data_IF_549108500337
#
_entry.id   IF_549108500337
#
_cell.length_a   1.000
_cell.length_b   1.000
_cell.length_c   1.000
_cell.angle_alpha   90.00
_cell.angle_beta   90.00
_cell.angle_gamma   90.00
#
_symmetry.space_group_name_H-M   'P 1'
#
loop_
_entity.id
_entity.type
_entity.pdbx_description
1 polymer ?
#
# COMPACT_ATOMS: atom_id res chain seq x y z
N UNK A 1 -3.45 1.36 44.05
CA UNK A 1 -2.33 2.20 43.16
C UNK A 1 -1.84 1.24 42.04
N UNK A 2 -1.66 0.23 41.93
CA UNK A 2 -1.69 -0.30 40.41
C UNK A 2 -2.06 0.47 39.04
N UNK A 3 -3.68 0.69 39.28
CA UNK A 3 -4.66 0.96 37.99
C UNK A 3 -4.22 1.94 37.16
N UNK A 4 -4.26 2.86 38.08
CA UNK A 4 -4.06 4.86 38.03
C UNK A 4 -2.25 5.01 37.43
N UNK A 5 -1.52 4.03 37.42
CA UNK A 5 -0.24 3.88 36.77
C UNK A 5 -0.18 3.30 35.56
N UNK A 6 -0.75 2.19 35.45
CA UNK A 6 -1.06 1.45 34.28
C UNK A 6 -1.74 2.19 32.97
N UNK A 7 -3.24 3.05 33.59
CA UNK A 7 -3.77 4.12 32.54
C UNK A 7 -2.59 5.58 32.21
N UNK A 8 -1.78 5.78 33.51
CA UNK A 8 -1.35 6.97 32.81
C UNK A 8 -0.29 6.50 31.74
N UNK A 9 0.51 4.85 32.39
CA UNK A 9 1.62 4.28 30.96
C UNK A 9 0.89 4.53 29.62
N UNK A 10 -0.49 4.03 29.53
CA UNK A 10 -0.75 3.88 28.39
C UNK A 10 -1.74 5.05 27.54
N UNK A 11 -1.75 5.60 28.22
CA UNK A 11 -1.76 7.46 28.14
C UNK A 11 -0.99 8.01 26.93
N UNK A 12 0.52 7.81 28.25
CA UNK A 12 1.46 8.25 27.38
C UNK A 12 2.00 7.79 26.81
N UNK A 13 2.15 6.22 26.12
CA UNK A 13 2.30 5.03 25.30
C UNK A 13 1.67 5.72 23.76
N UNK A 14 0.23 5.90 24.00
CA UNK A 14 -0.31 6.10 23.26
C UNK A 14 -0.02 7.69 22.49
N UNK A 15 0.22 8.67 23.08
CA UNK A 15 0.66 10.08 23.12
C UNK A 15 1.89 9.94 22.27
N UNK A 16 2.55 9.28 22.62
CA UNK A 16 3.92 8.96 21.98
C UNK A 16 4.01 8.30 20.47
N UNK A 17 3.27 7.22 20.66
CA UNK A 17 2.46 6.89 19.44
C UNK A 17 2.18 7.25 18.39
N UNK A 18 0.80 8.50 18.74
CA UNK A 18 0.47 9.69 17.72
C UNK A 18 1.19 10.61 17.25
N UNK A 19 2.69 10.93 18.48
CA UNK A 19 3.46 11.75 17.81
C UNK A 19 4.15 11.51 17.11
N UNK A 20 5.13 10.16 17.32
CA UNK A 20 5.44 9.40 16.32
C UNK A 20 5.12 9.03 14.70
N UNK A 21 3.62 9.05 15.02
CA UNK A 21 2.81 8.84 13.59
C UNK A 21 2.85 10.24 13.24
N UNK A 22 2.82 11.13 13.53
CA UNK A 22 2.65 12.61 13.05
C UNK A 22 3.90 12.71 12.93
N UNK A 23 5.22 12.83 12.98
CA UNK A 23 6.26 12.82 12.23
C UNK A 23 7.08 11.88 11.20
N UNK A 24 6.55 11.10 11.39
CA UNK A 24 6.16 10.02 9.85
C UNK A 24 5.90 10.55 8.75
N UNK A 25 4.54 10.65 9.14
CA UNK A 25 3.76 11.41 8.29
C UNK A 25 4.14 13.01 7.49
N UNK A 26 4.51 13.69 8.02
CA UNK A 26 5.13 15.15 7.86
C UNK A 26 6.27 14.75 7.10
N UNK A 27 7.48 13.98 7.20
CA UNK A 27 8.43 12.89 6.87
C UNK A 27 7.95 13.14 4.93
N UNK A 28 7.26 12.26 5.58
CA UNK A 28 6.67 11.59 3.78
C UNK A 28 5.82 12.63 3.23
N UNK A 29 5.15 13.13 3.49
CA UNK A 29 4.59 14.29 2.59
C UNK A 29 5.32 15.24 2.18
N UNK A 30 6.98 16.11 3.48
CA UNK A 30 7.83 16.64 2.51
C UNK A 30 8.44 16.09 1.83
N UNK A 31 8.88 15.00 1.40
CA UNK A 31 9.61 13.97 0.51
C UNK A 31 8.83 13.88 -0.66
N UNK A 32 7.70 13.46 -0.46
CA UNK A 32 6.95 13.24 -1.68
C UNK A 32 6.35 14.85 -2.89
N UNK A 33 6.71 15.58 -1.73
CA UNK A 33 6.38 17.03 -2.32
C UNK A 33 7.37 17.56 -2.62
N UNK A 34 8.85 17.41 -2.08
CA UNK A 34 10.12 17.26 -2.59
C UNK A 34 10.33 16.50 -4.75
N UNK A 35 10.02 15.38 -4.29
CA UNK A 35 9.86 14.82 -5.56
C UNK A 35 9.22 15.43 -6.20
N UNK A 36 7.44 15.65 -6.18
CA UNK A 36 6.77 16.33 -7.43
C UNK A 36 7.20 17.87 -7.69
N UNK A 37 7.68 18.36 -6.71
CA UNK A 37 8.81 19.24 -7.24
C UNK A 37 9.50 19.42 -8.44
N UNK A 38 10.38 18.29 -8.30
CA UNK A 38 11.91 17.60 -9.14
C UNK A 38 11.02 17.50 -10.35
N UNK A 39 9.86 16.38 -10.56
CA UNK A 39 9.48 15.65 -11.29
C UNK A 39 9.02 17.13 -12.43
N UNK A 40 7.85 17.90 -11.89
CA UNK A 40 7.87 19.18 -12.17
C UNK A 40 8.77 20.51 -12.51
N UNK A 41 9.93 20.44 -12.47
CA UNK A 41 11.05 21.04 -13.41
C UNK A 41 11.73 19.74 -14.12
N UNK A 42 11.80 19.31 -14.20
CA UNK A 42 11.61 18.04 -15.29
C UNK A 42 10.98 17.94 -16.54
N UNK A 43 9.23 18.08 -16.02
CA UNK A 43 8.70 18.19 -16.96
C UNK A 43 8.20 19.38 -17.87
N UNK A 44 8.87 20.57 -16.80
CA UNK A 44 8.93 22.22 -17.54
C UNK A 44 9.93 22.45 -18.39
N UNK A 45 11.19 21.60 -18.29
CA UNK A 45 12.24 21.48 -18.87
C UNK A 45 12.32 20.60 -19.99
N UNK A 46 11.45 19.29 -20.40
CA UNK A 46 11.31 18.96 -21.22
C UNK A 46 10.51 19.81 -22.06
N UNK A 47 9.69 20.38 -22.07
CA UNK A 47 8.88 21.24 -23.17
C UNK A 47 9.33 22.58 -23.41
N UNK A 48 10.64 23.11 -22.89
CA UNK A 48 11.24 23.95 -23.19
C UNK A 48 12.12 23.09 -24.53
N UNK A 49 12.43 22.00 -24.25
CA UNK A 49 13.16 21.18 -25.84
C UNK A 49 12.69 21.02 -26.73
N UNK A 50 11.26 20.48 -26.23
CA UNK A 50 10.52 20.75 -27.78
C UNK A 50 10.41 22.03 -28.74
N UNK A 51 10.34 22.96 -27.78
CA UNK A 51 10.88 24.13 -28.74
C UNK A 51 11.98 24.24 -29.16
N UNK A 52 13.12 24.16 -28.73
CA UNK A 52 14.52 24.14 -29.21
C UNK A 52 14.70 22.70 -30.12
N UNK A 53 13.99 21.96 -30.22
CA UNK A 53 14.19 21.13 -31.30
C UNK A 53 12.68 21.71 -32.48
N UNK A 54 12.47 22.36 -32.64
CA UNK A 54 11.31 23.08 -33.23
C UNK A 54 12.20 24.00 -34.28
N UNK A 55 13.36 24.48 -33.65
CA UNK A 55 13.96 25.77 -34.27
C UNK A 55 15.25 24.68 -34.77
N UNK A 56 15.41 23.49 -34.87
CA UNK A 56 16.50 22.67 -35.08
C UNK A 56 17.87 22.82 -34.23
N UNK A 57 17.75 23.37 -33.17
CA UNK A 57 19.12 22.77 -32.14
C UNK A 57 19.14 21.70 -31.70
N UNK A 58 18.98 20.26 -32.23
CA UNK A 58 18.87 19.06 -31.79
C UNK A 58 19.81 18.84 -30.67
N UNK A 59 21.06 18.73 -31.13
CA UNK A 59 22.45 18.79 -30.73
C UNK A 59 22.11 18.85 -29.06
N UNK A 60 22.05 20.41 -28.94
CA UNK A 60 21.86 21.42 -27.48
C UNK A 60 20.87 20.63 -27.07
N UNK A 61 19.37 20.38 -27.77
CA UNK A 61 18.31 19.37 -26.79
C UNK A 61 18.64 17.96 -26.61
N UNK A 62 19.50 17.56 -27.00
CA UNK A 62 19.74 15.83 -26.72
C UNK A 62 20.82 15.83 -25.45
N UNK A 63 21.64 16.65 -25.30
CA UNK A 63 22.97 17.07 -24.35
C UNK A 63 21.62 17.46 -23.18
N UNK A 64 20.64 18.39 -23.22
CA UNK A 64 19.97 18.57 -22.16
C UNK A 64 19.31 17.29 -21.61
N UNK A 65 18.46 16.58 -22.65
CA UNK A 65 17.59 15.79 -22.23
C UNK A 65 18.28 14.08 -21.76
N UNK A 66 19.58 14.32 -21.99
CA UNK A 66 20.77 13.25 -20.80
C UNK A 66 20.98 13.65 -19.79
N UNK A 67 20.54 15.01 -19.87
CA UNK A 67 20.96 15.37 -17.98
C UNK A 67 19.71 15.11 -17.67
N UNK A 68 17.95 15.38 -18.03
CA UNK A 68 16.88 15.44 -17.62
C UNK A 68 17.17 13.39 -17.09
N UNK A 69 16.98 12.57 -18.13
CA UNK A 69 17.99 11.56 -17.73
C UNK A 69 18.50 10.92 -16.57
N UNK A 70 19.39 11.98 -16.50
CA UNK A 70 20.44 11.30 -14.97
C UNK A 70 20.08 11.43 -13.93
N UNK A 71 18.53 12.95 -13.85
CA UNK A 71 18.13 12.95 -12.52
C UNK A 71 16.86 12.19 -12.18
N UNK A 72 16.26 11.24 -13.53
CA UNK A 72 15.09 10.19 -12.72
C UNK A 72 16.05 8.97 -12.39
N UNK A 73 17.06 8.64 -11.91
CA UNK A 73 17.39 7.64 -11.24
C UNK A 73 17.90 8.07 -9.69
N UNK A 74 18.20 9.08 -9.25
CA UNK A 74 17.78 9.46 -7.66
C UNK A 74 16.59 9.43 -7.59
N UNK A 75 15.62 9.85 -7.72
CA UNK A 75 14.00 10.39 -7.96
C UNK A 75 14.00 8.73 -7.96
N UNK A 76 13.88 8.06 -8.43
CA UNK A 76 13.32 6.39 -9.19
C UNK A 76 13.89 5.43 -7.56
N UNK A 77 15.23 5.80 -6.63
CA UNK A 77 15.74 5.00 -5.45
C UNK A 77 15.05 5.74 -4.86
N UNK A 78 14.89 6.93 -4.54
CA UNK A 78 14.29 7.25 -2.88
C UNK A 78 12.59 6.94 -3.35
N UNK A 79 11.86 6.88 -4.26
CA UNK A 79 10.63 6.63 -4.66
C UNK A 79 10.51 4.87 -3.73
N UNK A 80 11.56 4.25 -4.01
CA UNK A 80 11.83 3.04 -4.43
C UNK A 80 11.87 2.38 -2.18
N UNK A 81 12.49 3.27 -2.19
CA UNK A 81 13.18 3.24 -0.43
C UNK A 81 11.50 3.97 -0.31
N UNK A 82 10.82 4.40 -0.11
CA UNK A 82 9.79 5.06 0.71
C UNK A 82 8.21 4.36 0.28
N UNK A 83 8.80 3.19 -0.95
CA UNK A 83 7.74 2.35 -1.06
C UNK A 83 7.65 0.97 0.49
N UNK A 84 8.69 1.33 1.00
CA UNK A 84 8.64 0.34 2.37
C UNK A 84 7.79 0.82 3.03
N UNK A 85 7.77 2.09 3.21
CA UNK A 85 7.21 2.80 4.36
C UNK A 85 5.98 2.87 4.51
N UNK A 86 5.06 3.14 2.97
CA UNK A 86 3.68 3.62 3.06
C UNK A 86 3.24 2.69 2.17
N UNK A 87 1.54 1.93 2.47
CA UNK A 87 1.41 1.43 1.16
C UNK A 87 1.23 2.50 0.04
N UNK A 88 0.63 3.66 0.22
CA UNK A 88 -0.08 4.19 -0.96
C UNK A 88 0.88 4.80 -2.16
N UNK A 89 1.98 4.08 -2.10
CA UNK A 89 3.39 4.28 -3.15
C UNK A 89 3.02 3.12 -3.91
N UNK A 90 3.12 3.25 -5.26
CA UNK A 90 2.62 2.12 -6.43
C UNK A 90 3.76 1.76 -6.81
N UNK A 91 4.42 0.45 -7.84
CA UNK A 91 5.49 -0.02 -8.15
C UNK A 91 5.34 1.14 -9.68
N UNK A 92 4.23 0.81 -10.39
CA UNK A 92 3.90 1.87 -11.17
C UNK A 92 4.40 2.92 -11.63
N UNK A 93 4.95 3.95 -10.56
CA UNK A 93 5.14 4.70 -10.58
C UNK A 93 6.98 4.73 -10.70
N UNK A 94 7.65 3.96 -10.52
CA UNK A 94 8.72 3.70 -11.12
C UNK A 94 9.13 3.25 -12.58
N UNK A 95 8.09 2.05 -12.80
CA UNK A 95 7.60 2.15 -14.58
C UNK A 95 7.50 3.09 -15.16
N UNK A 96 6.60 3.69 -15.11
CA UNK A 96 6.29 5.58 -15.50
C UNK A 96 8.12 6.34 -15.20
N UNK A 97 8.72 5.94 -14.30
CA UNK A 97 10.04 7.00 -14.58
C UNK A 97 11.01 6.32 -15.76
N UNK A 98 10.49 5.11 -15.72
CA UNK A 98 11.93 4.20 -16.30
C UNK A 98 11.29 4.27 -17.61
N UNK A 99 10.16 4.46 -18.14
CA UNK A 99 9.72 4.48 -19.89
C UNK A 99 10.19 5.83 -19.45
N UNK A 100 9.96 6.96 -18.96
CA UNK A 100 10.02 8.53 -19.36
C UNK A 100 11.74 8.66 -19.49
N UNK A 101 12.55 7.52 -18.62
CA UNK A 101 13.88 7.78 -18.91
C UNK A 101 14.64 7.13 -19.91
N UNK A 102 13.49 5.96 -20.38
CA UNK A 102 13.96 5.43 -21.78
C UNK A 102 13.39 6.66 -23.40
N UNK A 103 12.38 7.27 -22.95
CA UNK A 103 12.25 8.45 -24.12
C UNK A 103 13.05 9.30 -23.97
N UNK A 104 13.68 9.56 -22.93
CA UNK A 104 14.84 11.21 -22.92
C UNK A 104 16.68 10.51 -23.45
N UNK A 105 16.44 9.29 -23.33
CA UNK A 105 17.84 8.83 -23.84
C UNK A 105 17.33 8.50 -25.24
N UNK A 106 16.27 8.39 -25.89
CA UNK A 106 15.58 8.80 -26.94
C UNK A 106 15.98 9.90 -27.86
N UNK A 107 15.45 10.33 -26.92
CA UNK A 107 15.69 12.48 -27.45
C UNK A 107 17.20 12.78 -27.21
N UNK A 108 18.02 12.56 -26.48
CA UNK A 108 19.30 12.42 -26.28
C UNK A 108 19.96 11.89 -27.81
N UNK A 109 20.09 10.68 -28.42
CA UNK A 109 20.07 9.66 -29.62
C UNK A 109 19.64 10.63 -30.66
N UNK A 110 18.65 11.27 -30.94
CA UNK A 110 18.17 11.30 -31.70
C UNK A 110 18.87 12.81 -32.80
N UNK A 111 18.47 11.49 -34.26
CA UNK A 111 19.43 12.86 -35.38
C UNK A 111 18.35 13.67 -35.91
N UNK A 112 16.96 13.15 -35.97
CA UNK A 112 15.90 14.37 -36.50
C UNK A 112 15.11 14.92 -35.45
N UNK A 113 14.85 16.40 -36.11
CA UNK A 113 13.36 16.91 -35.02
C UNK A 113 12.14 15.99 -34.51
N UNK A 114 11.63 15.38 -35.81
CA UNK A 114 10.62 14.75 -35.75
C UNK A 114 10.70 13.32 -34.69
N UNK A 115 11.51 12.55 -34.72
CA UNK A 115 12.37 11.47 -33.53
C UNK A 115 12.53 12.15 -32.48
N UNK A 116 12.91 13.23 -32.00
CA UNK A 116 13.17 14.55 -31.07
C UNK A 116 12.16 14.71 -30.32
N UNK A 117 11.22 14.70 -31.02
CA UNK A 117 9.96 15.85 -30.46
C UNK A 117 8.78 14.08 -30.26
N UNK A 118 8.50 13.30 -30.87
CA UNK A 118 7.89 12.11 -30.43
C UNK A 118 8.32 11.61 -28.86
N UNK A 119 9.90 11.78 -29.04
CA UNK A 119 10.41 10.86 -27.87
C UNK A 119 10.06 12.32 -26.50
N UNK A 120 10.49 13.55 -26.96
CA UNK A 120 9.91 14.48 -25.60
C UNK A 120 8.63 14.39 -25.49
N UNK A 121 7.40 14.18 -25.99
CA UNK A 121 6.09 14.05 -25.74
C UNK A 121 6.06 12.73 -25.17
N UNK A 122 6.76 11.73 -25.43
CA UNK A 122 6.52 10.32 -24.47
C UNK A 122 7.43 10.43 -23.45
N UNK A 123 8.41 11.23 -23.02
CA UNK A 123 8.71 11.31 -21.73
C UNK A 123 7.39 12.64 -20.83
N UNK A 124 7.28 13.34 -21.39
CA UNK A 124 5.92 14.53 -21.04
C UNK A 124 5.00 13.76 -20.40
N UNK A 125 4.51 12.74 -21.25
CA UNK A 125 3.30 11.67 -20.79
C UNK A 125 3.74 10.87 -19.55
N UNK A 126 4.66 10.33 -19.73
CA UNK A 126 4.67 9.21 -18.33
C UNK A 126 5.52 9.88 -17.10
N UNK A 127 5.87 11.11 -17.44
CA UNK A 127 6.01 11.86 -16.24
C UNK A 127 4.77 12.30 -15.44
N UNK A 128 3.90 13.37 -16.63
CA UNK A 128 2.86 13.44 -16.05
C UNK A 128 1.69 12.12 -15.59
N UNK A 129 1.81 10.97 -16.08
CA UNK A 129 1.54 9.83 -15.17
C UNK A 129 2.14 9.47 -13.90
N UNK A 130 3.73 9.47 -13.61
CA UNK A 130 4.42 9.33 -12.62
C UNK A 130 3.92 10.41 -11.50
N UNK A 131 3.89 11.54 -11.67
CA UNK A 131 3.35 13.19 -10.53
C UNK A 131 1.89 12.62 -10.49
N UNK A 132 1.06 12.25 -11.40
CA UNK A 132 -0.34 11.81 -10.96
C UNK A 132 -0.49 11.24 -9.74
N UNK A 133 0.42 9.87 -10.18
CA UNK A 133 0.10 8.83 -9.22
C UNK A 133 0.31 9.41 -7.57
N UNK A 134 1.78 10.48 -7.73
CA UNK A 134 2.25 10.83 -6.12
C UNK A 134 1.29 12.06 -5.95
N UNK A 135 0.26 12.41 -6.48
CA UNK A 135 -0.22 13.39 -6.25
C UNK A 135 -1.69 12.93 -5.35
N UNK A 136 -1.75 11.32 -5.99
CA UNK A 136 -2.81 10.59 -5.28
C UNK A 136 -2.14 9.90 -3.67
N UNK A 137 -1.03 9.71 -3.77
CA UNK A 137 -0.13 8.88 -2.70
C UNK A 137 -0.20 10.25 -1.53
N UNK A 138 -0.07 11.46 -2.19
CA UNK A 138 -0.12 12.65 -0.87
C UNK A 138 -1.38 12.75 -0.29
N UNK A 139 -2.34 12.64 -1.31
CA UNK A 139 -3.83 12.77 -0.77
C UNK A 139 -4.36 11.88 0.46
N UNK A 140 -3.58 10.22 0.36
CA UNK A 140 -3.76 9.36 0.93
C UNK A 140 -3.03 9.62 2.23
N UNK A 141 -2.05 10.19 1.89
CA UNK A 141 -1.09 10.19 3.11
C UNK A 141 -1.92 11.43 4.05
N UNK A 142 -1.89 12.09 3.56
CA UNK A 142 -2.25 13.52 4.45
C UNK A 142 -4.17 13.16 5.17
N UNK A 143 -4.93 12.14 4.13
CA UNK A 143 -5.82 11.70 4.75
C UNK A 143 -6.20 10.73 5.72
N UNK A 144 -5.39 9.60 5.69
CA UNK A 144 -4.99 8.05 6.27
C UNK A 144 -4.36 9.39 7.80
N UNK A 145 -5.46 7.98 8.85
CA UNK A 145 -5.34 7.74 10.17
C UNK A 145 -3.82 7.27 10.42
N UNK A 146 -3.27 6.51 9.71
CA UNK A 146 -1.95 5.81 9.83
C UNK A 146 -1.00 6.58 8.44
N UNK A 147 0.53 6.82 8.74
CA UNK A 147 1.62 7.29 7.81
C UNK A 147 1.75 6.40 6.88
N UNK A 148 1.91 5.15 7.39
CA UNK A 148 1.92 3.66 6.05
C UNK A 148 0.86 3.30 5.36
N UNK A 149 -1.08 3.58 5.82
CA UNK A 149 -1.79 3.20 5.15
C UNK A 149 -2.41 2.03 5.49
N UNK A 150 -1.63 0.75 6.25
CA UNK A 150 -1.98 -0.13 6.58
C UNK A 150 -3.11 -0.59 7.62
N UNK A 151 -3.23 0.11 8.55
CA UNK A 151 -4.58 0.47 9.44
C UNK A 151 -5.74 0.52 8.90
N UNK A 152 -5.53 2.21 7.88
CA UNK A 152 -6.76 2.43 6.81
C UNK A 152 -7.13 0.89 6.21
N UNK A 153 -6.16 0.63 5.01
CA UNK A 153 -6.33 -0.50 4.90
C UNK A 153 -6.91 -2.21 5.29
N UNK A 154 -6.21 -2.75 6.79
CA UNK A 154 -6.79 -3.40 7.40
C UNK A 154 -8.36 -3.14 7.81
N UNK A 155 -8.63 -1.75 8.40
CA UNK A 155 -9.99 -1.38 8.78
C UNK A 155 -11.33 -1.44 7.98
N UNK A 156 -10.91 -1.48 6.20
CA UNK A 156 -11.23 -1.12 5.44
C UNK A 156 -11.90 -2.91 4.65
N UNK A 157 -10.66 -3.75 4.59
CA UNK A 157 -10.49 -5.15 4.85
C UNK A 157 -11.49 -5.62 5.75
N UNK A 158 -11.10 -5.18 6.82
CA UNK A 158 -12.06 -5.86 8.11
C UNK A 158 -13.64 -6.07 7.98
N UNK A 159 -14.03 -4.76 7.23
CA UNK A 159 -15.91 -4.54 6.83
C UNK A 159 -15.91 -4.82 5.54
N UNK A 160 -15.15 -5.49 4.78
CA UNK A 160 -15.50 -6.20 3.45
C UNK A 160 -15.67 -8.03 4.27
N UNK A 161 -14.75 -7.97 4.89
CA UNK A 161 -15.05 -9.52 5.72
C UNK A 161 -16.08 -9.71 6.55
N UNK A 162 -16.68 -8.70 7.33
CA UNK A 162 -17.56 -8.49 8.20
C UNK A 162 -19.01 -8.32 7.15
N UNK A 163 -19.19 -8.00 6.20
CA UNK A 163 -20.10 -7.88 5.27
C UNK A 163 -20.54 -8.85 4.51
N UNK A 164 -18.95 -10.09 4.07
CA UNK A 164 -18.76 -11.36 4.08
C UNK A 164 -19.54 -12.24 4.30
N UNK A 165 -19.50 -11.87 6.03
CA UNK A 165 -19.98 -12.78 7.15
C UNK A 165 -21.36 -12.61 7.03
N UNK A 166 -21.66 -11.63 6.84
CA UNK A 166 -23.52 -10.87 7.16
C UNK A 166 -23.87 -11.79 5.90
N UNK A 167 -23.73 -11.42 4.63
CA UNK A 167 -24.59 -12.26 3.24
C UNK A 167 -24.31 -13.84 3.59
N UNK A 168 -23.42 -14.60 4.20
CA UNK A 168 -23.14 -15.99 4.43
C UNK A 168 -24.16 -16.05 5.92
N UNK A 169 -24.33 -15.30 6.63
CA UNK A 169 -25.96 -15.95 7.61
C UNK A 169 -26.99 -15.49 6.80
N UNK A 170 -27.47 -14.52 6.22
CA UNK A 170 -28.12 -14.65 5.17
C UNK A 170 -28.59 -15.70 4.19
N UNK A 171 -27.48 -16.32 3.94
CA UNK A 171 -27.16 -17.78 3.05
C UNK A 171 -27.94 -18.72 3.92
N UNK A 172 -27.28 -18.67 4.65
CA UNK A 172 -27.89 -20.18 5.98
C UNK A 172 -29.27 -19.79 6.30
N UNK A 173 -29.88 -18.82 7.05
CA UNK A 173 -30.86 -18.54 7.00
C UNK A 173 -31.95 -18.69 5.75
N UNK A 174 -31.58 -18.67 4.96
CA UNK A 174 -32.60 -18.54 3.62
C UNK A 174 -32.52 -20.40 3.31
N UNK A 175 -31.64 -21.06 3.56
CA UNK A 175 -31.53 -22.71 3.86
C UNK A 175 -32.14 -23.32 5.05
N UNK A 176 -31.90 -22.91 5.86
CA UNK A 176 -32.59 -23.35 7.18
C UNK A 176 -34.38 -23.44 7.01
N UNK A 177 -34.80 -22.27 6.19
CA UNK A 177 -36.19 -22.29 5.91
C UNK A 177 -36.63 -23.32 5.50
N UNK A 178 -37.44 -23.96 6.03
CA UNK A 178 -38.52 -24.97 5.11
C UNK A 178 -39.27 -24.91 4.35
N UNK A 179 -39.21 -24.12 3.69
CA UNK A 179 -40.23 -23.44 2.98
C UNK A 179 -40.29 -22.68 1.56
N UNK A 180 -40.46 -22.89 0.23
CA UNK A 180 -39.95 -22.46 -1.06
C UNK A 180 -38.83 -21.66 -1.47
N UNK A 181 -38.56 -22.15 -2.74
CA UNK A 181 -37.21 -21.08 -3.27
C UNK A 181 -37.49 -19.94 -3.62
N UNK A 182 -37.23 -18.69 -2.96
CA UNK A 182 -37.58 -17.46 -3.22
C UNK A 182 -36.18 -17.17 -3.74
N UNK A 183 -36.92 -16.68 -5.12
CA UNK A 183 -35.70 -16.10 -6.05
C UNK A 183 -35.24 -14.17 -5.98
N UNK A 184 -36.10 -14.13 -5.37
CA UNK A 184 -35.88 -12.78 -5.05
C UNK A 184 -35.00 -12.58 -3.71
N UNK A 185 -34.75 -13.18 -2.71
CA UNK A 185 -33.80 -13.48 -2.01
C UNK A 185 -33.01 -13.65 -2.60
N UNK A 186 -32.11 -14.75 -3.64
CA UNK A 186 -30.90 -14.91 -3.86
C UNK A 186 -30.97 -13.70 -5.16
N UNK A 187 -31.65 -13.23 -5.79
CA UNK A 187 -31.47 -12.09 -6.30
C UNK A 187 -30.48 -10.72 -5.54
N UNK A 188 -31.16 -10.84 -4.29
CA UNK A 188 -30.77 -9.42 -3.45
C UNK A 188 -29.47 -10.03 -2.96
N UNK A 189 -29.21 -10.81 -2.63
CA UNK A 189 -28.03 -12.06 -2.65
C UNK A 189 -26.74 -11.55 -3.38
N UNK A 190 -27.77 -11.98 -4.51
CA UNK A 190 -26.46 -11.84 -5.39
C UNK A 190 -26.21 -9.94 -5.62
N UNK A 191 -27.09 -9.40 -5.75
CA UNK A 191 -26.27 -7.59 -5.67
C UNK A 191 -26.06 -7.01 -4.31
N UNK A 192 -25.94 -8.04 -3.15
CA UNK A 192 -25.31 -7.78 -2.19
C UNK A 192 -23.52 -8.24 -2.44
N UNK A 193 -23.35 -9.13 -3.12
CA UNK A 193 -22.16 -10.01 -3.12
C UNK A 193 -21.57 -9.02 -4.44
N UNK A 194 -21.97 -8.25 -5.44
CA UNK A 194 -21.39 -7.69 -6.08
C UNK A 194 -21.19 -6.38 -5.28
N UNK A 195 -21.98 -5.93 -4.33
CA UNK A 195 -21.77 -4.43 -3.98
C UNK A 195 -20.09 -4.90 -2.96
N UNK A 196 -20.37 -5.79 -2.10
CA UNK A 196 -19.37 -6.45 -1.22
C UNK A 196 -17.83 -6.47 -2.24
N UNK A 197 -17.80 -7.26 -4.12
CA UNK A 197 -16.99 -7.57 -4.37
C UNK A 197 -16.23 -6.31 -5.24
N UNK A 198 -17.35 -5.23 -5.21
CA UNK A 198 -16.77 -3.80 -5.89
C UNK A 198 -16.34 -2.88 -4.56
N UNK A 199 -16.50 -2.97 -3.71
CA UNK A 199 -15.97 -2.35 -2.23
C UNK A 199 -14.29 -2.91 -2.07
N UNK A 200 -14.47 -4.12 -2.02
CA UNK A 200 -12.96 -5.11 -2.22
C UNK A 200 -12.38 -4.59 -3.38
N UNK A 201 -12.30 -4.64 -4.71
CA UNK A 201 -12.21 -3.96 -5.84
C UNK A 201 -11.59 -2.40 -5.75
N UNK A 202 -12.66 -1.77 -5.37
CA UNK A 202 -12.04 -0.29 -5.26
C UNK A 202 -10.97 -0.01 -4.00
N UNK A 203 -11.10 -0.71 -3.03
CA UNK A 203 -9.96 -0.79 -2.01
C UNK A 203 -8.58 -1.58 -2.29
N UNK A 204 -8.35 -2.65 -3.17
CA UNK A 204 -7.54 -2.70 -4.15
C UNK A 204 -6.72 -1.83 -4.95
N UNK A 205 -7.65 -0.99 -5.62
CA UNK A 205 -7.22 0.06 -6.69
C UNK A 205 -6.49 1.41 -5.69
N UNK A 206 -6.85 1.05 -4.60
CA UNK A 206 -6.47 2.32 -3.62
C UNK A 206 -4.72 1.85 -3.20
N UNK A 207 -4.60 0.51 -2.99
CA UNK A 207 -3.46 -0.06 -2.30
C UNK A 207 -2.38 -1.23 -3.02
N UNK A 208 -2.55 -0.48 -4.28
CA UNK A 208 -1.34 -1.46 -5.68
C UNK A 208 -0.53 -2.11 -5.36
N UNK A 209 0.36 -1.28 -4.06
CA UNK A 209 1.66 -1.55 -3.66
C UNK A 209 2.07 -3.09 -2.61
N UNK A 210 0.63 -3.36 -2.65
CA UNK A 210 0.82 -5.19 -1.59
C UNK A 210 1.33 -5.94 -2.61
N UNK A 211 1.43 -6.47 -3.29
CA UNK A 211 2.26 -6.81 -4.72
C UNK A 211 1.41 -8.22 -4.37
N UNK A 212 2.31 -9.70 -4.42
CA UNK A 212 1.99 -11.11 -3.91
C UNK A 212 0.60 -10.84 -3.03
N UNK A 213 0.82 -10.27 -2.20
CA UNK A 213 -0.11 -10.34 -0.65
C UNK A 213 -1.97 -9.41 -1.32
N UNK A 214 -1.58 -9.42 -2.69
CA UNK A 214 -2.71 -8.68 -3.51
C UNK A 214 -3.70 -10.18 -4.41
N UNK A 215 -2.48 -10.67 -4.86
CA UNK A 215 -2.90 -12.14 -5.07
C UNK A 215 -4.00 -12.93 -4.59
N UNK A 216 -3.88 -13.01 -3.28
CA UNK A 216 -5.02 -13.28 -2.25
C UNK A 216 -6.31 -12.90 -2.47
N UNK A 217 -6.24 -11.69 -2.54
CA UNK A 217 -7.59 -10.79 -2.35
C UNK A 217 -8.18 -10.95 -3.86
N UNK A 218 -7.18 -10.70 -4.80
CA UNK A 218 -8.04 -10.65 -6.21
C UNK A 218 -8.26 -12.19 -6.25
N UNK A 219 -7.88 -13.24 -6.38
CA UNK A 219 -8.72 -14.55 -6.53
C UNK A 219 -10.16 -14.50 -5.67
N UNK A 220 -10.19 -13.91 -4.03
CA UNK A 220 -11.44 -13.36 -3.50
C UNK A 220 -12.38 -12.97 -4.44
N UNK A 221 -11.71 -12.03 -5.09
CA UNK A 221 -12.48 -11.33 -6.06
C UNK A 221 -13.26 -12.27 -6.89
N UNK A 222 -12.38 -13.19 -7.77
CA UNK A 222 -12.63 -14.13 -8.93
C UNK A 222 -13.70 -14.89 -7.68
N UNK A 223 -13.72 -15.61 -6.91
CA UNK A 223 -14.62 -16.15 -6.21
C UNK A 223 -16.20 -15.66 -5.90
N UNK A 224 -15.81 -14.59 -5.38
CA UNK A 224 -17.26 -13.53 -5.10
C UNK A 224 -17.60 -13.21 -6.57
N UNK A 225 -16.92 -13.68 -7.64
CA UNK A 225 -17.84 -13.15 -8.88
C UNK A 225 -18.52 -14.35 -9.56
N UNK A 226 -17.79 -15.92 -9.07
CA UNK A 226 -18.22 -17.26 -9.51
C UNK A 226 -19.61 -17.13 -8.51
N UNK A 227 -19.58 -16.76 -7.43
CA UNK A 227 -21.07 -16.98 -6.23
C UNK A 227 -21.92 -15.87 -6.82
N UNK A 228 -21.57 -14.67 -7.17
CA UNK A 228 -22.75 -13.97 -7.51
C UNK A 228 -23.09 -14.61 -9.19
N UNK A 229 -22.42 -15.16 -9.84
CA UNK A 229 -23.07 -15.86 -10.94
C UNK A 229 -23.95 -17.17 -10.32
N UNK A 230 -23.87 -18.06 -9.46
CA UNK A 230 -24.47 -19.51 -8.92
C UNK A 230 -25.53 -18.52 -8.22
N UNK A 231 -25.76 -17.75 -7.65
CA UNK A 231 -26.81 -16.88 -7.14
C UNK A 231 -28.10 -16.15 -8.16
N UNK A 232 -27.26 -15.90 -9.41
CA UNK A 232 -28.12 -15.61 -10.43
C UNK A 232 -28.80 -16.48 -11.16
N UNK A 233 -28.18 -17.83 -11.39
CA UNK A 233 -28.43 -18.81 -11.90
C UNK A 233 -29.22 -19.70 -11.24
N UNK A 234 -29.43 -19.56 -9.98
CA UNK A 234 -30.10 -20.40 -8.66
C UNK A 234 -29.37 -21.95 -8.37
N UNK A 235 -28.13 -21.64 -7.94
CA UNK A 235 -27.26 -22.80 -8.47
C UNK A 235 -27.85 -23.77 -7.11
N UNK A 236 -27.34 -24.75 -6.68
CA UNK A 236 -27.54 -25.84 -6.01
C UNK A 236 -26.74 -25.31 -4.28
N UNK A 237 -27.70 -25.22 -3.54
CA UNK A 237 -27.57 -24.79 -2.03
C UNK A 237 -26.16 -24.67 -1.42
N UNK A 238 -25.56 -26.03 -1.50
CA UNK A 238 -24.35 -26.74 -0.66
C UNK A 238 -23.31 -26.28 -1.38
N UNK A 239 -23.42 -26.04 -3.15
CA UNK A 239 -22.31 -25.52 -3.67
C UNK A 239 -22.09 -24.01 -3.73
N UNK A 240 -22.93 -22.91 -3.30
CA UNK A 240 -22.96 -21.98 -3.20
C UNK A 240 -22.11 -21.77 -1.82
N UNK A 241 -22.81 -22.21 -0.78
CA UNK A 241 -21.95 -22.54 0.82
C UNK A 241 -20.74 -22.88 1.05
N UNK A 242 -20.33 -23.90 -0.25
CA UNK A 242 -18.89 -24.36 -0.03
C UNK A 242 -17.94 -23.55 -0.62
N UNK A 243 -18.43 -22.90 -1.88
CA UNK A 243 -17.41 -21.69 -2.15
C UNK A 243 -17.80 -20.19 -1.29
N UNK A 244 -18.75 -19.95 -0.61
CA UNK A 244 -18.59 -18.84 0.31
C UNK A 244 -17.99 -18.93 1.52
N UNK A 245 -17.84 -20.47 1.81
CA UNK A 245 -16.91 -20.86 3.17
C UNK A 245 -15.09 -20.87 2.16
N UNK A 246 -14.67 -21.66 1.00
CA UNK A 246 -13.39 -21.39 0.90
C UNK A 246 -13.21 -19.55 0.35
N UNK A 247 -14.16 -18.83 0.20
CA UNK A 247 -14.25 -17.58 -0.41
C UNK A 247 -13.37 -16.73 1.31
N UNK A 248 -14.30 -16.82 2.08
CA UNK A 248 -14.13 -16.34 4.28
C UNK A 248 -12.65 -17.08 4.10
N UNK A 249 -12.48 -18.22 3.39
CA UNK A 249 -10.78 -18.76 4.77
C UNK A 249 -10.01 -17.97 3.85
N UNK A 250 -10.07 -17.47 2.48
CA UNK A 250 -8.96 -16.92 1.33
C UNK A 250 -9.11 -15.66 2.17
N UNK A 251 -10.19 -14.64 2.42
CA UNK A 251 -9.92 -13.46 3.10
C UNK A 251 -9.59 -12.71 4.35
N UNK A 252 -9.52 -14.33 5.14
CA UNK A 252 -8.87 -14.27 6.74
C UNK A 252 -7.50 -14.55 6.57
N UNK A 253 -7.19 -15.62 5.61
CA UNK A 253 -5.94 -16.05 5.65
C UNK A 253 -5.18 -14.66 4.79
N UNK A 254 -5.45 -14.00 3.89
CA UNK A 254 -5.07 -12.66 3.29
C UNK A 254 -4.48 -12.15 4.18
N UNK A 255 -5.94 -11.74 4.76
CA UNK A 255 -5.77 -10.82 5.91
C UNK A 255 -4.57 -10.92 6.92
N UNK A 256 -4.45 -12.25 7.14
CA UNK A 256 -3.52 -12.51 8.27
C UNK A 256 -1.80 -12.42 7.56
N UNK A 257 -1.81 -12.66 6.34
CA UNK A 257 -0.65 -12.39 5.63
C UNK A 257 -0.38 -11.35 5.33
N UNK A 258 -1.22 -10.27 5.72
CA UNK A 258 -1.11 -8.87 5.54
C UNK A 258 -0.63 -8.00 6.64
N UNK A 259 -1.26 -8.75 7.89
CA UNK A 259 -1.05 -8.08 9.07
C UNK A 259 0.66 -8.67 9.75
N UNK A 260 0.86 -10.00 9.24
CA UNK A 260 2.13 -10.53 9.61
C UNK A 260 3.32 -9.77 8.58
N UNK A 261 2.86 -9.22 7.53
CA UNK A 261 3.77 -8.35 6.86
C UNK A 261 4.67 -6.76 7.16
N UNK A 262 3.01 -6.53 7.67
CA UNK A 262 2.88 -5.17 8.28
C UNK A 262 3.86 -5.28 9.41
N UNK A 263 3.29 -6.15 10.86
CA UNK A 263 4.56 -6.42 11.25
C UNK A 263 6.11 -6.29 11.36
N UNK A 264 6.48 -7.51 10.45
CA UNK A 264 7.48 -7.37 9.78
C UNK A 264 8.09 -6.26 9.09
N UNK A 265 7.77 -5.43 8.52
CA UNK A 265 8.33 -4.10 8.14
C UNK A 265 8.43 -3.64 9.38
N UNK A 266 7.29 -2.93 10.82
CA UNK A 266 7.51 -2.34 11.34
C UNK A 266 8.81 -2.72 11.85
N UNK A 267 9.38 -3.93 12.06
CA UNK A 267 10.60 -4.32 12.89
C UNK A 267 11.68 -4.49 12.10
N UNK A 268 11.95 -4.02 11.22
CA UNK A 268 12.71 -3.84 10.20
C UNK A 268 13.42 -2.45 10.31
N UNK A 269 12.42 -1.78 10.94
CA UNK A 269 12.66 0.05 11.03
C UNK A 269 12.92 -0.03 12.34
N UNK A 270 14.40 -0.08 12.21
CA UNK A 270 15.65 0.88 13.20
C UNK A 270 16.80 0.19 13.56
N UNK A 271 17.46 0.80 12.93
CA UNK A 271 18.65 1.65 14.08
C UNK A 271 18.64 2.92 14.34
N UNK A 272 18.58 3.18 15.21
CA UNK A 272 18.93 4.69 16.26
C UNK A 272 19.23 5.32 15.30
N UNK A 273 19.68 6.40 15.19
CA UNK A 273 21.03 7.56 14.73
C UNK A 273 20.89 8.04 16.14
N UNK A 274 22.23 7.83 16.63
CA UNK A 274 22.58 8.70 17.97
C UNK A 274 22.50 10.03 17.94
N UNK A 275 21.57 10.26 18.68
CA UNK A 275 21.01 11.86 18.48
C UNK A 275 22.10 12.91 19.53
N UNK A 276 23.06 13.72 18.70
CA UNK A 276 23.73 14.15 19.47
C UNK A 276 23.39 15.38 20.85
N UNK A 277 23.25 15.45 21.78
CA UNK A 277 22.87 16.54 22.30
C UNK A 277 23.50 17.82 22.46
N UNK A 278 21.78 18.42 21.66
CA UNK A 278 23.09 20.20 21.44
C UNK A 278 23.61 21.03 22.22
N UNK A 279 23.33 20.74 24.12
CA UNK A 279 23.87 20.82 25.04
C UNK A 279 25.22 20.77 25.43
N UNK A 280 25.99 20.23 24.79
CA UNK A 280 27.56 20.10 25.59
C UNK A 280 28.80 20.82 24.49
N UNK A 281 29.10 22.25 25.13
CA UNK A 281 30.24 22.16 24.14
C UNK A 281 31.34 21.12 23.55
N UNK A 282 32.36 21.49 23.00
CA UNK A 282 32.94 20.46 22.14
C UNK A 282 34.42 20.35 22.93
N UNK A 283 34.76 19.36 22.98
CA UNK A 283 36.55 19.72 22.60
C UNK A 283 37.06 17.65 22.86
N UNK A 284 37.24 17.06 22.01
CA UNK A 284 38.61 16.13 22.28
C UNK A 284 39.07 15.32 20.83
N UNK A 285 40.42 15.52 20.60
CA UNK A 285 41.06 15.62 19.37
C UNK A 285 40.97 14.04 18.85
N UNK A 286 41.82 14.04 17.88
CA UNK A 286 41.65 12.88 16.68
C UNK A 286 42.84 11.59 17.17
N UNK A 287 41.42 10.63 16.90
CA UNK A 287 42.24 9.24 16.74
C UNK A 287 42.31 8.42 18.11
N UNK A 288 41.00 7.54 17.83
CA UNK A 288 41.19 5.64 18.64
C UNK A 288 40.37 5.04 17.50
N UNK A 289 40.97 4.02 16.72
CA UNK A 289 40.95 3.17 16.21
C UNK A 289 40.09 1.89 17.20
N UNK A 290 39.61 1.29 16.60
CA UNK A 290 39.29 -0.38 16.23
C UNK A 290 37.98 -0.69 17.33
N UNK A 291 37.07 -1.22 16.75
CA UNK A 291 36.95 -3.14 16.56
C UNK A 291 36.37 -3.78 18.00
N UNK A 292 35.23 -4.18 18.00
CA UNK A 292 34.79 -5.32 18.98
C UNK A 292 33.30 -5.12 19.80
N UNK A 293 32.32 -5.60 19.97
CA UNK A 293 32.50 -7.02 19.89
C UNK A 293 30.58 -7.55 19.88
N UNK A 294 29.86 -8.00 19.09
CA UNK A 294 28.21 -8.18 19.43
C UNK A 294 28.82 -9.08 20.34
N UNK A 295 28.50 -8.69 21.29
CA UNK A 295 27.94 -10.37 22.60
C UNK A 295 27.29 -10.86 22.42
N UNK A 296 26.72 -11.48 21.74
CA UNK A 296 25.04 -12.59 21.98
C UNK A 296 24.47 -12.87 23.65
N UNK A 297 23.75 -12.08 24.01
CA UNK A 297 23.01 -13.25 24.72
C UNK A 297 21.84 -13.31 23.74
N UNK A 298 20.73 -13.87 24.33
CA UNK A 298 19.88 -14.41 23.85
C UNK A 298 18.57 -14.21 24.58
N UNK A 299 17.73 -13.28 24.17
CA UNK A 299 16.66 -12.71 24.82
C UNK A 299 15.18 -13.11 24.66
N UNK A 300 14.88 -14.38 25.54
CA UNK A 300 13.40 -14.95 25.16
C UNK A 300 12.75 -13.98 25.54
N UNK A 301 11.81 -13.74 24.20
CA UNK A 301 10.64 -12.76 24.80
C UNK A 301 9.63 -14.27 24.64
N UNK A 302 8.59 -13.89 26.02
CA UNK A 302 7.26 -14.58 25.86
C UNK A 302 6.71 -14.49 24.43
N UNK A 303 6.03 -15.87 24.16
CA UNK A 303 5.15 -16.29 23.21
C UNK A 303 3.57 -15.56 22.94
N UNK A 304 3.04 -14.17 23.44
CA UNK A 304 2.64 -13.29 23.64
C UNK A 304 2.37 -12.01 24.06
N UNK A 305 2.25 -10.99 24.04
CA UNK A 305 2.14 -9.71 24.31
C UNK A 305 0.68 -8.84 24.08
N UNK A 306 -0.40 -9.95 23.62
CA UNK A 306 -1.79 -9.01 23.49
C UNK A 306 -2.86 -10.36 23.95
N UNK A 307 -2.94 -10.26 24.78
CA UNK A 307 -3.99 -11.09 25.35
C UNK A 307 -5.72 -10.17 24.54
N UNK A 308 -6.59 -11.06 24.16
CA UNK A 308 -8.17 -10.96 24.65
C UNK A 308 -8.48 -10.01 23.65
N UNK A 309 -9.78 -11.01 22.62
CA UNK A 309 -10.07 -10.57 21.29
C UNK A 309 -10.48 -11.36 20.38
N UNK A 310 -9.16 -12.26 20.40
CA UNK A 310 -9.38 -13.38 18.98
C UNK A 310 -9.57 -14.67 19.37
N UNK A 311 -10.57 -14.90 20.99
CA UNK A 311 -10.70 -16.53 20.98
C UNK A 311 -12.26 -15.93 21.12
N UNK A 312 -13.02 -15.29 20.92
CA UNK A 312 -14.48 -15.68 20.81
C UNK A 312 -14.70 -16.10 19.35
N UNK A 313 -14.67 -15.17 18.35
CA UNK A 313 -14.91 -15.28 17.08
C UNK A 313 -14.47 -16.50 16.42
N UNK A 314 -13.33 -16.76 16.82
CA UNK A 314 -12.64 -18.26 16.12
C UNK A 314 -13.60 -19.45 16.68
N UNK A 315 -13.66 -19.64 18.37
CA UNK A 315 -14.34 -20.63 18.91
C UNK A 315 -16.16 -20.46 18.56
N UNK A 316 -16.99 -19.41 18.18
CA UNK A 316 -17.83 -19.20 18.16
C UNK A 316 -17.96 -19.66 16.35
N UNK A 317 -17.49 -19.72 15.59
CA UNK A 317 -17.43 -20.32 13.93
C UNK A 317 -17.33 -21.43 14.03
N UNK A 318 -16.77 -22.11 14.66
CA UNK A 318 -15.93 -23.40 14.80
C UNK A 318 -17.29 -24.21 15.65
N UNK A 319 -17.83 -23.76 16.32
CA UNK A 319 -18.76 -24.37 17.13
C UNK A 319 -19.81 -24.19 16.56
N UNK A 320 -19.82 -23.50 15.61
CA UNK A 320 -21.80 -23.60 15.11
C UNK A 320 -21.41 -24.62 13.82
N UNK A 321 -20.03 -25.07 12.93
CA UNK A 321 -19.93 -25.79 12.11
C UNK A 321 -20.08 -27.42 12.12
N UNK A 322 -20.13 -27.89 13.53
CA UNK A 322 -20.50 -28.50 14.10
C UNK A 322 -21.80 -29.20 14.86
N UNK A 323 -22.50 -28.51 14.64
CA UNK A 323 -23.83 -28.89 15.15
C UNK A 323 -24.48 -28.63 13.51
#
# INVERSE_FOLDING_TARGET
MTERYMEQLYEMLKGMGDRYLGVQRERLIKALEEIDWELSQIQASSSILEGYAGTGDYKRAGEMAEKLHQLLGPIGDEIECMMAETLFLNPQILSSLEEAGTYLEGASGSESGGEMMANLEGAQEELGRARGQIGRALEGIKSASSPSGLSDFLRSLSQVISNQGEMGEMLREYLSGKGAFDYNALMSMAAMQRAIRESLERLLSRYQSLGDTLKGLEGAIEAMKKIEGMLNEGAEAERIKEEQKHLMERLLRSEKAIKSRGISRERKSTPGKDYVDPTVPPILPAGVNKKSTLGTAPMEFPENPYGIGESEIIYDYFRLLTQ
#
